data_IF_458887105780
#
_entry.id   IF_458887105780
#
_cell.length_a   1.000
_cell.length_b   1.000
_cell.length_c   1.000
_cell.angle_alpha   90.00
_cell.angle_beta   90.00
_cell.angle_gamma   90.00
#
_symmetry.space_group_name_H-M   'P 1'
#
loop_
_entity.id
_entity.type
_entity.pdbx_description
1 polymer ?
#
# COMPACT_ATOMS: atom_id res chain seq x y z
N UNK A 1 -10.34 8.10 7.29
CA UNK A 1 -10.21 7.26 6.37
C UNK A 1 -9.04 7.14 6.07
N UNK A 2 -8.59 5.70 5.67
CA UNK A 2 -7.67 5.51 5.18
C UNK A 2 -7.37 4.91 3.71
N UNK A 3 -6.76 6.33 3.24
CA UNK A 3 -6.52 6.27 1.45
C UNK A 3 -5.50 5.35 0.64
N UNK A 4 -5.75 4.42 -0.02
CA UNK A 4 -4.20 3.95 -0.35
C UNK A 4 -5.14 3.72 -2.30
N UNK A 5 -3.56 3.43 -3.05
CA UNK A 5 -3.60 3.55 -4.29
C UNK A 5 -3.67 2.05 -4.75
N UNK A 6 -4.38 1.68 -5.65
CA UNK A 6 -4.91 0.15 -6.45
C UNK A 6 -4.79 -0.63 -5.16
N UNK A 7 -5.58 -0.37 -4.47
CA UNK A 7 -5.80 -1.26 -2.44
C UNK A 7 -6.70 -2.12 -3.29
N UNK A 8 -7.78 -1.81 -3.94
CA UNK A 8 -9.27 -3.11 -4.16
C UNK A 8 -7.80 -4.29 -4.48
N UNK A 9 -6.99 -4.17 -5.13
CA UNK A 9 -5.87 -5.52 -5.57
C UNK A 9 -4.81 -5.58 -4.71
N UNK A 10 -4.24 -4.90 -4.14
CA UNK A 10 -3.28 -4.89 -3.08
C UNK A 10 -3.77 -4.91 -1.45
N UNK A 11 -3.84 -3.77 -0.54
CA UNK A 11 -3.74 -3.22 0.48
C UNK A 11 -5.13 -3.78 1.02
N UNK A 12 -5.76 -3.71 0.44
CA UNK A 12 -7.32 -3.56 1.14
C UNK A 12 -7.91 -5.25 1.12
N UNK A 13 -7.17 -6.24 0.29
CA UNK A 13 -7.33 -7.69 0.24
C UNK A 13 -6.74 -8.11 1.26
N UNK A 14 -5.75 -7.88 1.99
CA UNK A 14 -4.58 -8.40 3.01
C UNK A 14 -5.28 -7.80 4.09
N UNK A 15 -5.78 -6.57 4.39
CA UNK A 15 -6.28 -5.87 5.71
C UNK A 15 -7.87 -6.37 6.16
N UNK A 16 -8.81 -6.40 5.25
CA UNK A 16 -9.99 -6.88 5.41
C UNK A 16 -10.26 -8.14 6.08
N UNK A 17 -9.52 -8.98 6.17
CA UNK A 17 -9.96 -10.36 6.98
C UNK A 17 -9.66 -10.16 8.30
N UNK A 18 -8.61 -9.17 8.69
CA UNK A 18 -8.82 -9.16 10.16
C UNK A 18 -9.61 -7.87 10.53
N UNK A 19 -10.13 -7.32 9.78
CA UNK A 19 -11.18 -6.39 10.16
C UNK A 19 -12.76 -7.21 9.92
N UNK A 20 -12.82 -8.00 9.71
CA UNK A 20 -13.62 -8.64 9.30
C UNK A 20 -13.82 -10.47 10.73
N UNK A 21 -13.85 -9.54 11.78
CA UNK A 21 -13.07 -10.42 12.76
C UNK A 21 -14.55 -10.12 14.15
N UNK A 22 -13.92 -11.36 15.16
CA UNK A 22 -15.26 -11.23 16.03
C UNK A 22 -15.61 -9.25 16.69
N UNK A 23 -14.36 -9.08 16.49
CA UNK A 23 -14.74 -7.42 17.23
C UNK A 23 -14.88 -6.83 16.27
N UNK A 24 -14.91 -6.87 14.85
CA UNK A 24 -15.05 -5.87 13.57
C UNK A 24 -16.18 -6.36 12.31
N UNK A 25 -16.71 -5.64 11.94
CA UNK A 25 -17.49 -6.08 10.64
C UNK A 25 -17.60 -4.58 9.97
N UNK A 26 -18.02 -4.78 8.41
CA UNK A 26 -17.92 -4.35 7.62
C UNK A 26 -19.69 -3.85 7.03
N UNK A 27 -19.48 -2.55 7.54
CA UNK A 27 -21.15 -1.81 7.82
C UNK A 27 -21.74 -1.47 6.27
N UNK A 28 -20.28 -1.16 5.22
CA UNK A 28 -21.13 -0.46 4.34
C UNK A 28 -19.82 -1.05 2.88
N UNK A 29 -20.01 -0.94 1.85
CA UNK A 29 -19.16 -1.14 0.91
C UNK A 29 -19.58 -0.29 -0.47
N UNK A 30 -18.95 0.37 -1.18
CA UNK A 30 -19.17 0.63 -2.66
C UNK A 30 -18.28 0.36 -3.70
N UNK A 31 -18.75 -0.76 -4.60
CA UNK A 31 -18.35 -1.45 -6.41
C UNK A 31 -18.56 -3.01 -6.02
N UNK A 32 -17.81 -3.41 -6.74
CA UNK A 32 -18.19 -4.62 -6.98
C UNK A 32 -16.93 -5.66 -6.54
N UNK A 33 -17.25 -7.20 -6.50
CA UNK A 33 -16.17 -7.94 -5.92
C UNK A 33 -14.91 -7.60 -6.16
N UNK A 34 -14.56 -7.28 -7.92
CA UNK A 34 -13.26 -7.35 -8.30
C UNK A 34 -12.92 -5.61 -8.35
N UNK A 35 -14.07 -4.76 -8.29
CA UNK A 35 -13.35 -3.34 -7.90
C UNK A 35 -13.75 -2.48 -6.89
N UNK A 36 -13.63 -2.99 -5.45
CA UNK A 36 -13.64 -2.49 -4.37
C UNK A 36 -13.55 -1.34 -4.43
N UNK A 37 -13.80 -0.19 -4.57
CA UNK A 37 -13.79 1.49 -4.60
C UNK A 37 -13.59 2.15 -3.07
N UNK A 38 -14.27 1.77 -1.95
CA UNK A 38 -14.79 1.92 -0.43
C UNK A 38 -15.23 0.73 -0.54
N UNK A 39 -14.69 0.44 1.55
CA UNK A 39 -15.41 -0.19 2.71
C UNK A 39 -15.13 0.51 3.39
N UNK A 40 -16.04 0.65 4.31
CA UNK A 40 -16.65 1.09 5.26
C UNK A 40 -16.58 -0.50 6.83
N UNK A 41 -15.70 -0.49 7.22
CA UNK A 41 -15.47 -0.92 8.79
C UNK A 41 -16.11 -0.77 9.94
N UNK A 42 -16.71 -0.93 11.38
CA UNK A 42 -17.11 -0.56 12.41
C UNK A 42 -16.32 -1.82 13.41
N UNK A 43 -15.75 -1.12 14.65
CA UNK A 43 -15.90 -1.88 15.78
C UNK A 43 -17.16 -2.27 16.61
N UNK A 44 -17.66 -3.59 17.03
CA UNK A 44 -18.31 -3.76 17.73
C UNK A 44 -18.50 -3.22 18.76
N UNK A 45 -18.06 -3.16 19.34
CA UNK A 45 -18.15 -2.74 21.14
C UNK A 45 -18.06 -1.24 20.90
N UNK A 46 -16.99 -0.49 20.65
CA UNK A 46 -16.57 1.20 20.80
C UNK A 46 -17.55 1.67 19.57
N UNK A 47 -17.75 1.04 18.79
CA UNK A 47 -18.83 1.69 17.30
C UNK A 47 -17.39 2.72 16.83
N UNK A 48 -16.52 2.54 16.60
CA UNK A 48 -15.32 3.09 15.94
C UNK A 48 -15.68 2.59 14.50
N UNK A 49 -15.60 3.73 13.57
CA UNK A 49 -15.56 3.18 12.12
C UNK A 49 -14.34 3.53 11.50
N UNK A 50 -13.95 2.94 10.44
CA UNK A 50 -12.62 3.04 9.61
C UNK A 50 -12.97 2.78 8.35
N UNK A 51 -12.89 3.52 6.68
CA UNK A 51 -13.09 3.74 5.80
C UNK A 51 -12.50 3.19 5.20
N UNK A 52 -12.47 2.90 4.12
CA UNK A 52 -11.12 2.21 2.72
C UNK A 52 -11.19 2.90 1.89
N UNK A 53 -10.25 4.02 1.38
CA UNK A 53 -11.22 3.92 0.14
C UNK A 53 -9.33 3.81 -1.14
N UNK A 54 -10.04 3.14 -1.83
CA UNK A 54 -9.32 3.24 -3.43
C UNK A 54 -8.94 4.45 -4.06
N UNK A 55 -7.77 5.30 -3.91
CA UNK A 55 -8.14 6.90 -4.77
C UNK A 55 -7.65 6.61 -6.51
N UNK A 56 -7.38 5.50 -7.08
CA UNK A 56 -6.91 4.90 -8.29
C UNK A 56 -8.38 5.07 -8.91
N UNK A 57 -9.76 4.08 -7.97
CA UNK A 57 -10.78 4.02 -8.86
C UNK A 57 -11.92 5.22 -8.39
N UNK A 58 -11.51 6.48 -7.90
CA UNK A 58 -11.83 7.52 -7.48
C UNK A 58 -11.24 8.18 -8.63
N UNK A 59 -9.95 8.26 -9.27
CA UNK A 59 -9.23 9.39 -10.77
C UNK A 59 -9.32 8.42 -11.70
N UNK A 60 -9.09 9.12 -12.93
CA UNK A 60 -9.04 8.79 -14.41
C UNK A 60 -7.88 7.68 -13.50
N UNK A 61 -7.79 6.83 -14.69
CA UNK A 61 -6.28 5.27 -13.75
C UNK A 61 -4.96 5.81 -14.36
N UNK A 62 -4.37 5.79 -13.74
CA UNK A 62 -3.26 6.62 -13.36
C UNK A 62 -2.01 6.19 -12.58
N UNK A 63 -0.54 6.52 -13.49
CA UNK A 63 0.21 5.71 -12.56
C UNK A 63 0.32 6.52 -11.69
N UNK A 64 0.76 5.82 -10.22
CA UNK A 64 1.06 6.66 -8.82
C UNK A 64 1.91 7.83 -9.10
N UNK A 65 2.40 8.07 -10.07
CA UNK A 65 3.82 9.15 -9.95
C UNK A 65 2.85 10.51 -10.39
N UNK A 66 1.84 9.97 -11.17
CA UNK A 66 1.43 10.94 -12.23
C UNK A 66 -0.02 11.43 -10.97
N UNK A 67 -0.33 10.37 -10.23
CA UNK A 67 -1.30 10.50 -9.20
C UNK A 67 -0.58 11.49 -8.19
N UNK A 68 0.49 11.11 -7.72
CA UNK A 68 1.38 12.42 -6.76
C UNK A 68 1.29 13.40 -7.71
N UNK A 69 2.33 13.53 -8.45
CA UNK A 69 2.57 15.15 -9.44
C UNK A 69 1.18 15.61 -9.28
N UNK A 70 -0.21 14.78 -10.03
CA UNK A 70 -1.50 15.90 -9.96
C UNK A 70 -1.79 16.24 -8.17
N UNK A 71 -2.41 15.30 -7.62
CA UNK A 71 -2.64 15.85 -6.37
C UNK A 71 -1.78 16.05 -5.07
N UNK A 72 -0.27 15.64 -4.81
CA UNK A 72 0.78 15.95 -3.87
C UNK A 72 1.29 17.62 -4.30
N UNK A 73 1.38 17.99 -2.79
CA UNK A 73 1.89 19.10 -2.24
C UNK A 73 2.65 19.55 -2.98
N UNK A 74 3.25 20.65 -3.29
CA UNK A 74 4.23 21.00 -4.04
C UNK A 74 5.53 21.44 -3.14
N UNK A 75 5.11 21.47 -1.84
CA UNK A 75 5.72 22.08 -0.74
C UNK A 75 6.73 21.51 -0.50
N UNK A 76 7.52 20.65 -0.97
CA UNK A 76 8.90 20.13 -0.82
C UNK A 76 9.44 19.54 -1.88
N UNK A 77 10.38 19.97 -2.49
CA UNK A 77 10.99 19.17 -3.75
C UNK A 77 11.68 17.65 -3.70
N UNK A 78 11.80 16.94 -2.68
CA UNK A 78 11.51 15.62 -2.53
C UNK A 78 9.72 14.73 -2.78
N UNK A 79 8.39 15.48 -2.98
CA UNK A 79 7.55 15.06 -2.71
C UNK A 79 7.16 14.03 -4.06
N UNK A 80 8.10 14.27 -5.45
CA UNK A 80 8.07 13.81 -6.89
C UNK A 80 8.69 12.85 -7.00
N UNK A 81 9.86 12.48 -6.03
CA UNK A 81 10.23 11.18 -6.02
C UNK A 81 9.38 10.23 -5.61
N UNK A 82 8.91 9.42 -5.82
CA UNK A 82 8.73 7.98 -5.81
C UNK A 82 9.75 7.34 -4.81
N UNK A 83 9.50 7.27 -3.55
CA UNK A 83 10.16 6.22 -3.07
C UNK A 83 10.88 5.13 -3.44
N UNK A 84 11.67 4.30 -3.89
CA UNK A 84 11.72 2.94 -4.84
C UNK A 84 12.16 2.11 -3.35
N UNK A 85 11.38 1.55 -3.24
CA UNK A 85 11.47 0.68 -2.57
C UNK A 85 12.01 -0.93 -3.03
N UNK A 86 13.46 -1.11 -2.42
CA UNK A 86 14.07 -2.69 -2.97
C UNK A 86 13.21 -3.82 -2.59
N UNK A 87 12.76 -4.27 -3.86
CA UNK A 87 12.18 -5.22 -3.54
C UNK A 87 12.76 -7.05 -2.34
N UNK A 88 13.82 -6.51 -2.41
CA UNK A 88 15.25 -7.71 -1.94
C UNK A 88 15.81 -7.30 -0.47
N UNK A 89 15.08 -5.71 0.28
CA UNK A 89 15.74 -5.37 1.51
C UNK A 89 15.37 -6.53 2.65
N UNK A 90 13.99 -6.71 2.54
CA UNK A 90 13.79 -7.62 4.06
C UNK A 90 12.67 -8.72 2.88
N UNK A 91 12.87 -9.90 3.98
CA UNK A 91 11.53 -10.63 3.77
C UNK A 91 11.31 -11.73 4.71
N UNK A 92 10.63 -13.00 4.97
CA UNK A 92 10.06 -13.79 5.82
C UNK A 92 11.32 -14.37 6.77
N UNK A 93 12.47 -14.64 6.13
CA UNK A 93 13.66 -14.74 6.93
C UNK A 93 14.71 -14.08 7.36
N UNK A 94 14.95 -12.84 6.71
CA UNK A 94 15.48 -11.83 7.55
C UNK A 94 14.87 -10.44 8.32
N UNK A 95 13.49 -10.35 8.22
CA UNK A 95 13.34 -9.15 8.69
C UNK A 95 13.46 -8.72 10.17
N UNK A 96 13.55 -9.65 11.06
CA UNK A 96 13.95 -9.31 12.41
C UNK A 96 15.35 -8.88 12.52
N UNK A 97 16.31 -9.24 11.81
CA UNK A 97 17.51 -8.61 11.79
C UNK A 97 17.57 -7.49 10.97
N UNK A 98 16.55 -7.00 10.00
CA UNK A 98 16.46 -6.14 9.23
C UNK A 98 15.78 -4.80 10.05
N UNK A 99 14.55 -5.12 10.44
CA UNK A 99 13.64 -4.04 11.84
C UNK A 99 14.57 -3.64 12.85
N UNK A 100 15.34 -4.47 13.28
CA UNK A 100 16.44 -4.22 14.38
C UNK A 100 17.58 -3.29 14.51
N UNK A 101 17.78 -2.87 12.86
CA UNK A 101 18.83 -1.83 12.64
C UNK A 101 18.29 -0.65 12.89
N UNK A 102 19.42 0.03 13.67
CA UNK A 102 19.25 1.44 14.34
C UNK A 102 19.80 2.53 13.22
N UNK A 103 20.54 2.30 12.04
CA UNK A 103 21.31 2.85 11.17
C UNK A 103 20.36 3.12 9.91
N UNK A 104 20.41 4.36 9.25
CA UNK A 104 19.85 4.63 8.77
C UNK A 104 20.30 3.58 7.01
N UNK A 105 19.05 3.47 6.11
CA UNK A 105 19.73 3.27 4.90
C UNK A 105 20.42 3.35 3.90
N UNK A 106 21.46 3.50 3.66
CA UNK A 106 21.95 4.39 2.30
C UNK A 106 20.89 4.33 1.18
N UNK A 107 21.17 5.69 0.51
CA UNK A 107 20.21 5.98 -0.68
C UNK A 107 19.88 5.29 -1.93
N UNK A 108 21.20 4.37 -2.27
CA UNK A 108 21.95 4.06 -3.26
C UNK A 108 21.30 2.19 -3.03
N UNK A 109 21.02 1.81 -2.00
CA UNK A 109 20.09 0.56 -1.38
C UNK A 109 18.51 0.60 -2.10
N UNK A 110 18.17 1.92 -2.02
CA UNK A 110 16.70 1.86 -2.66
C UNK A 110 16.90 1.82 -4.52
N UNK A 111 17.86 1.71 -4.77
CA UNK A 111 17.77 1.67 -6.35
C UNK A 111 18.05 0.02 -6.69
N UNK A 112 16.73 -0.57 -7.30
CA UNK A 112 16.74 -1.59 -8.03
C UNK A 112 17.62 -2.10 -8.52
N UNK A 113 19.14 -2.78 -8.27
CA UNK A 113 19.74 -3.59 -8.92
C UNK A 113 19.38 -4.65 -9.74
N UNK A 114 18.64 -5.13 -11.07
CA UNK A 114 18.14 -6.08 -11.27
C UNK A 114 19.45 -6.85 -12.25
N UNK A 115 20.05 -8.15 -11.03
CA UNK A 115 20.28 -8.59 -11.77
C UNK A 115 20.04 -10.09 -12.52
N UNK A 116 20.00 -9.13 -14.35
CA UNK A 116 19.28 -10.17 -14.60
C UNK A 116 20.09 -11.75 -14.99
N UNK A 117 20.57 -12.08 -14.29
CA UNK A 117 21.24 -13.39 -14.07
C UNK A 117 20.42 -14.40 -13.91
N UNK A 118 19.36 -14.82 -14.25
CA UNK A 118 19.01 -16.01 -14.21
C UNK A 118 17.65 -16.06 -15.14
N UNK A 119 18.70 -15.82 -16.65
CA UNK A 119 17.31 -15.90 -17.70
C UNK A 119 17.66 -17.63 -16.97
N UNK A 120 15.92 -18.11 -17.11
CA UNK A 120 15.35 -19.58 -17.10
C UNK A 120 15.30 -19.59 -18.75
N UNK A 121 16.15 -20.53 -19.17
CA UNK A 121 15.97 -21.28 -20.46
C UNK A 121 15.14 -21.66 -20.26
N UNK A 122 13.95 -21.55 -21.22
CA UNK A 122 12.73 -23.10 -21.45
C UNK A 122 13.67 -24.08 -21.47
#
# INVERSE_FOLDING_TARGET
PVVGFNSAHFDTIFVLPYLTSIKWHITNYLGDFSHIKQVEVQHKITGVRIQFLDAELFVTKMKLKDFVKDFGKKSNKRSYNKGIFPYTAFNTTNYDEVLNITEPFEQDQFFQRVNLTKAIKF
#
